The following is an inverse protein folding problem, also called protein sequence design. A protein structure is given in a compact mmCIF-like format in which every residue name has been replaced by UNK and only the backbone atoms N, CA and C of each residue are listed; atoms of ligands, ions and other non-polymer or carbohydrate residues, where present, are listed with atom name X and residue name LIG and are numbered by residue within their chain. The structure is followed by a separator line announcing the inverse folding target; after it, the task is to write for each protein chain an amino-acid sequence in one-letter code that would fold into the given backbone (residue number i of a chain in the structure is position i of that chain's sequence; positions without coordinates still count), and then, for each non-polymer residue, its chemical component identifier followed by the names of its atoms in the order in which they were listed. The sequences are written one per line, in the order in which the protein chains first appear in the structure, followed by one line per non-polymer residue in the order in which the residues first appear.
data_IF_826585792806
#
_entry.id   IF_826585792806
#
_cell.length_a   1.000
_cell.length_b   1.000
_cell.length_c   1.000
_cell.angle_alpha   90.00
_cell.angle_beta   90.00
_cell.angle_gamma   90.00
#
_symmetry.space_group_name_H-M   'P 1'
#
loop_
_entity.id
_entity.type
_entity.pdbx_description
1 polymer ?
#
# COMPACT_ATOMS: atom_id res chain seq x y z
N UNK A 1 -11.97 -16.76 3.06
CA UNK A 1 -10.35 -16.70 3.97
C UNK A 1 -10.18 -15.02 3.34
N UNK A 2 -10.38 -13.84 3.92
CA UNK A 2 -9.79 -12.77 3.17
C UNK A 2 -8.31 -12.60 3.37
N UNK A 3 -8.02 -12.54 2.04
CA UNK A 3 -6.50 -12.24 2.10
C UNK A 3 -5.66 -10.85 2.99
N UNK A 4 -4.43 -11.11 3.01
CA UNK A 4 -4.08 -9.56 3.30
C UNK A 4 -3.01 -9.04 2.56
N UNK A 5 -3.45 -7.87 1.91
CA UNK A 5 -2.09 -6.83 0.87
C UNK A 5 -1.76 -5.88 1.87
N UNK A 6 -0.20 -5.97 2.21
CA UNK A 6 0.65 -5.39 3.23
C UNK A 6 1.60 -4.55 2.48
N UNK A 7 1.02 -3.14 2.38
CA UNK A 7 2.02 -2.41 1.80
C UNK A 7 3.29 -1.74 2.66
N UNK A 8 4.34 -1.95 1.71
CA UNK A 8 5.38 -1.81 2.27
C UNK A 8 6.36 -1.26 1.54
N UNK A 9 7.76 -0.87 2.33
CA UNK A 9 8.81 -0.32 2.09
C UNK A 9 9.98 -1.40 1.23
N UNK A 10 10.58 -1.48 -0.13
CA UNK A 10 11.32 -2.09 -0.51
C UNK A 10 12.45 -1.03 -0.88
N UNK A 11 13.16 -1.08 -0.61
CA UNK A 11 14.23 -0.11 -0.40
C UNK A 11 13.82 1.26 -0.94
N UNK A 12 13.84 1.65 -1.73
CA UNK A 12 13.51 3.51 -1.96
C UNK A 12 12.08 2.62 -2.74
N UNK A 13 11.31 2.17 -3.17
CA UNK A 13 10.16 1.96 -3.66
C UNK A 13 9.45 1.38 -2.94
N UNK A 14 8.06 1.57 -2.94
CA UNK A 14 6.78 1.16 -2.10
C UNK A 14 6.49 0.29 -3.04
N UNK A 15 5.47 -1.05 -2.28
CA UNK A 15 5.55 -2.70 -2.72
C UNK A 15 4.15 -2.79 -1.64
N UNK A 16 3.24 -4.09 -2.60
CA UNK A 16 2.19 -4.79 -2.11
C UNK A 16 2.63 -6.13 -1.86
N UNK A 17 2.73 -6.41 -0.40
CA UNK A 17 3.48 -7.57 -0.08
C UNK A 17 2.00 -8.69 0.05
N UNK A 18 1.48 -9.55 -0.20
CA UNK A 18 0.56 -10.48 0.01
C UNK A 18 0.72 -11.37 0.97
N UNK A 19 -0.08 -12.59 1.53
CA UNK A 19 0.03 -13.70 2.37
C UNK A 19 1.14 -15.02 2.51
N UNK A 20 1.12 -14.67 1.04
CA UNK A 20 2.26 -16.23 0.47
C UNK A 20 3.90 -15.18 0.45
N UNK A 21 3.63 -14.04 0.65
CA UNK A 21 5.28 -13.13 0.42
C UNK A 21 5.65 -12.72 -1.26
N UNK A 22 4.59 -12.58 -1.98
CA UNK A 22 4.78 -12.05 -3.07
C UNK A 22 5.07 -10.69 -3.03
N UNK A 23 5.41 -10.03 -3.54
CA UNK A 23 5.64 -8.20 -4.19
C UNK A 23 4.71 -7.91 -5.25
N UNK A 24 3.90 -7.11 -5.30
CA UNK A 24 3.26 -6.70 -6.62
C UNK A 24 3.48 -5.10 -6.35
N UNK A 25 3.10 -4.43 -7.60
CA UNK A 25 2.62 -2.71 -7.55
C UNK A 25 3.69 -1.85 -7.12
N UNK A 26 5.04 -2.31 -7.22
CA UNK A 26 5.81 -1.25 -7.24
C UNK A 26 5.79 -0.19 -7.97
N UNK A 27 6.23 0.41 -6.72
CA UNK A 27 6.01 2.36 -7.55
C UNK A 27 7.23 3.41 -6.50
N UNK A 28 7.67 4.36 -7.00
CA UNK A 28 8.14 5.09 -6.23
C UNK A 28 7.31 6.10 -5.12
N UNK A 29 5.91 5.60 -5.24
CA UNK A 29 4.93 6.55 -4.90
C UNK A 29 4.04 5.74 -4.23
N UNK A 30 3.97 6.13 -2.66
CA UNK A 30 3.40 5.72 -1.71
C UNK A 30 1.67 5.42 -1.85
N UNK A 31 1.28 6.43 -2.56
CA UNK A 31 -0.08 6.75 -2.69
C UNK A 31 -0.17 5.90 -4.18
N UNK A 32 0.41 5.39 -5.40
CA UNK A 32 -0.07 4.19 -6.26
C UNK A 32 0.53 3.30 -5.56
N UNK A 33 1.13 2.91 -4.58
CA UNK A 33 0.88 1.27 -4.28
C UNK A 33 -0.15 1.05 -3.46
N UNK A 34 -0.54 1.82 -2.70
CA UNK A 34 -2.37 2.08 -1.76
C UNK A 34 -3.46 1.79 -2.79
N UNK A 35 -3.15 2.92 -4.47
CA UNK A 35 -4.59 2.37 -5.12
C UNK A 35 -4.21 1.53 -5.57
N UNK A 36 -3.30 0.62 -5.67
CA UNK A 36 -2.83 -0.80 -6.44
C UNK A 36 -3.69 -1.93 -5.36
N UNK A 37 -3.18 -1.97 -4.34
CA UNK A 37 -3.65 -2.40 -3.29
C UNK A 37 -5.14 -2.43 -3.17
N UNK A 38 -5.52 -1.02 -3.22
CA UNK A 38 -7.12 -1.25 -2.99
C UNK A 38 -7.78 -1.56 -3.92
N UNK A 39 -7.07 -1.87 -5.59
CA UNK A 39 -7.83 -2.26 -6.95
C UNK A 39 -7.38 -3.77 -6.83
N UNK A 40 -6.52 -4.51 -5.52
CA UNK A 40 -6.76 -5.91 -6.06
C UNK A 40 -7.30 -6.17 -4.60
N UNK A 41 -7.67 -5.57 -3.69
CA UNK A 41 -8.39 -5.83 -2.27
C UNK A 41 -9.57 -6.05 -2.84
N UNK A 42 -10.19 -5.21 -3.88
CA UNK A 42 -11.41 -5.11 -3.95
C UNK A 42 -11.60 -6.25 -4.96
N UNK A 43 -11.00 -6.87 -5.70
CA UNK A 43 -11.22 -7.82 -6.77
C UNK A 43 -10.80 -9.09 -6.12
N UNK A 44 -10.48 -9.55 -5.06
CA UNK A 44 -10.00 -10.51 -4.43
C UNK A 44 -10.74 -10.74 -3.30
N UNK A 45 -11.17 -9.34 -2.75
CA UNK A 45 -12.45 -9.69 -1.28
C UNK A 45 -11.00 -9.75 -0.13
N UNK A 46 -9.95 -8.79 -0.06
CA UNK A 46 -8.60 -8.87 0.25
C UNK A 46 -8.65 -7.69 1.17
N UNK A 47 -8.12 -7.77 2.34
CA UNK A 47 -7.43 -6.16 2.78
C UNK A 47 -6.18 -5.50 2.81
N UNK A 48 -6.52 -4.14 2.97
CA UNK A 48 -5.22 -3.13 2.24
C UNK A 48 -4.98 -2.79 3.91
N UNK A 49 -3.75 -3.62 4.62
CA UNK A 49 -2.93 -2.97 5.60
C UNK A 49 -1.42 -2.20 5.69
N UNK A 50 -1.51 -1.62 5.76
CA UNK A 50 -0.10 -0.73 5.81
C UNK A 50 0.87 -1.01 7.12
N UNK A 51 2.05 -1.01 6.51
CA UNK A 51 3.05 -1.45 7.41
C UNK A 51 3.60 0.30 8.05
N UNK A 52 4.22 -0.40 9.12
CA UNK A 52 4.55 0.58 10.27
C UNK A 52 5.47 1.94 9.56
N UNK A 53 6.34 1.74 8.41
CA UNK A 53 7.04 2.41 7.60
C UNK A 53 5.97 3.17 6.85
N UNK A 54 4.88 2.42 6.49
CA UNK A 54 4.59 3.41 5.21
C UNK A 54 3.42 4.11 6.12
N UNK A 55 2.83 3.73 7.40
CA UNK A 55 2.13 4.79 8.27
C UNK A 55 3.25 6.00 8.53
N UNK A 56 3.94 5.61 9.17
CA UNK A 56 5.15 7.06 9.21
C UNK A 56 5.16 7.58 8.30
N UNK A 57 5.72 7.18 7.39
CA UNK A 57 6.01 7.78 5.70
C UNK A 57 4.36 8.87 5.78
N UNK A 58 3.22 7.95 5.40
CA UNK A 58 2.13 9.37 5.02
C UNK A 58 2.16 10.32 6.38
N UNK A 59 2.34 9.68 7.86
CA UNK A 59 1.84 10.47 8.83
C UNK A 59 3.21 12.24 9.03
N UNK A 60 4.32 11.79 8.21
CA UNK A 60 5.25 12.78 8.00
C UNK A 60 5.32 13.40 7.07
N UNK A 61 4.76 12.92 5.97
CA UNK A 61 4.31 13.61 4.53
C UNK A 61 3.57 14.47 4.03
N UNK A 62 2.22 14.19 5.25
CA UNK A 62 1.40 14.69 5.46
C UNK A 62 0.17 14.25 4.05
N UNK A 63 0.54 13.43 3.52
CA UNK A 63 0.17 12.87 2.34
C UNK A 63 -0.97 12.27 2.40
N UNK A 64 -2.50 12.84 2.89
CA UNK A 64 -3.78 12.00 2.77
C UNK A 64 -4.48 13.41 2.43
N UNK A 65 -4.23 14.22 1.16
CA UNK A 65 -5.20 15.08 0.36
C UNK A 65 -6.32 14.46 -0.88
N UNK A 66 -7.05 13.81 -0.54
CA UNK A 66 -8.05 13.53 -1.35
C UNK A 66 -8.50 14.48 -2.01
N UNK A 67 -8.71 16.17 -1.59
CA UNK A 67 -9.19 17.37 -2.39
C UNK A 67 -8.59 18.56 -1.56
N UNK A 68 -7.11 18.68 -2.36
CA UNK A 68 -6.75 20.39 -2.24
C UNK A 68 -6.35 20.42 -3.69
N UNK A 69 -6.77 21.54 -4.08
CA UNK A 69 -7.93 23.07 -4.40
C UNK A 69 -8.75 22.81 -5.68
#
# INVERSE_FOLDING_TARGET
MAQILTVCRLGTDWVVRDVTGEYYGRSGDINEAIEYARGLASRTGSQVVLSNSAQEYIRSKGTFDPRSS
#
